data_IF_477488657174
#
_entry.id   IF_477488657174
#
_cell.length_a   1.000
_cell.length_b   1.000
_cell.length_c   1.000
_cell.angle_alpha   90.00
_cell.angle_beta   90.00
_cell.angle_gamma   90.00
#
_symmetry.space_group_name_H-M   'P 1'
#
loop_
_entity.id
_entity.type
_entity.pdbx_description
1 polymer ?
#
# COMPACT_ATOMS: atom_id res chain seq x y z
N UNK A 1 -15.02 -2.68 -16.33
CA UNK A 1 -14.47 -1.09 -16.15
C UNK A 1 -14.47 -0.42 -14.68
N UNK A 2 -15.48 -0.59 -13.85
CA UNK A 2 -15.92 0.10 -13.09
C UNK A 2 -14.27 -0.27 -11.59
N UNK A 3 -14.25 -1.67 -11.22
CA UNK A 3 -13.57 -2.09 -10.33
C UNK A 3 -11.83 -1.39 -10.79
N UNK A 4 -11.71 -1.34 -11.74
CA UNK A 4 -10.22 -0.77 -11.92
C UNK A 4 -10.40 0.56 -11.79
N UNK A 5 -10.65 1.34 -12.03
CA UNK A 5 -10.88 2.93 -11.54
C UNK A 5 -11.11 3.11 -10.48
N UNK A 6 -11.90 2.01 -9.47
CA UNK A 6 -12.21 2.04 -7.72
C UNK A 6 -10.93 2.23 -7.73
N UNK A 7 -9.77 1.46 -7.63
CA UNK A 7 -8.21 0.85 -6.86
C UNK A 7 -7.60 1.97 -7.45
N UNK A 8 -7.69 2.29 -9.07
CA UNK A 8 -7.03 3.56 -8.92
C UNK A 8 -7.01 4.83 -8.13
N UNK A 9 -8.61 5.02 -7.82
CA UNK A 9 -8.65 6.39 -7.41
C UNK A 9 -8.06 6.02 -5.57
N UNK A 10 -9.17 4.67 -5.16
CA UNK A 10 -8.55 4.74 -3.96
C UNK A 10 -6.51 4.96 -3.73
N UNK A 11 -5.74 4.00 -4.70
CA UNK A 11 -4.90 4.47 -4.17
C UNK A 11 -4.33 6.30 -4.39
N UNK A 12 -4.83 7.07 -5.31
CA UNK A 12 -4.53 8.41 -5.34
C UNK A 12 -4.43 9.31 -3.82
N UNK A 13 -5.91 8.29 -3.41
CA UNK A 13 -6.09 9.08 -1.72
C UNK A 13 -5.56 8.26 -0.68
N UNK A 14 -5.02 6.89 -1.30
CA UNK A 14 -3.78 6.85 -0.02
C UNK A 14 -2.50 7.82 -0.29
N UNK A 15 -2.03 8.02 -1.47
CA UNK A 15 -0.74 8.66 -1.82
C UNK A 15 -1.05 10.06 -1.05
N UNK A 16 -2.30 10.87 -1.51
CA UNK A 16 -2.48 12.40 -0.66
C UNK A 16 -2.28 12.15 0.70
N UNK A 17 -3.20 10.94 1.33
CA UNK A 17 -3.03 10.71 2.88
C UNK A 17 -1.44 10.67 3.12
N UNK A 18 -0.67 10.41 2.37
CA UNK A 18 1.06 10.13 2.58
C UNK A 18 1.89 11.28 2.40
N UNK A 19 1.36 12.26 1.50
CA UNK A 19 1.60 13.15 0.97
C UNK A 19 1.86 14.65 2.72
N UNK A 20 0.48 14.13 3.04
CA UNK A 20 0.36 15.05 4.26
C UNK A 20 0.64 14.69 5.66
N UNK A 21 0.83 12.63 5.15
CA UNK A 21 1.66 12.92 6.48
C UNK A 21 3.32 13.36 6.43
N UNK A 22 3.53 13.55 5.39
CA UNK A 22 5.13 14.00 5.26
C UNK A 22 5.44 15.14 6.21
N UNK A 23 4.55 16.44 5.33
CA UNK A 23 4.55 17.83 6.17
C UNK A 23 4.20 18.06 6.87
N UNK A 24 2.67 17.13 7.21
CA UNK A 24 2.76 17.34 9.46
C UNK A 24 3.54 16.61 9.87
N UNK A 25 4.12 15.94 9.40
CA UNK A 25 5.21 15.26 10.57
C UNK A 25 6.80 16.28 10.19
N UNK A 26 6.89 16.77 9.15
CA UNK A 26 8.24 17.26 9.06
C UNK A 26 8.21 18.55 9.98
N UNK A 27 6.71 19.58 9.69
CA UNK A 27 6.49 21.02 10.43
C UNK A 27 6.71 20.71 12.01
N UNK A 28 6.30 19.55 12.68
CA UNK A 28 6.05 19.19 14.03
C UNK A 28 7.14 19.05 14.79
N UNK A 29 8.21 18.39 13.84
CA UNK A 29 9.73 17.93 14.24
C UNK A 29 10.53 19.23 14.04
N UNK A 30 10.50 20.00 13.46
CA UNK A 30 11.25 21.06 13.03
C UNK A 30 10.68 21.96 14.41
N UNK A 31 9.21 22.07 15.07
CA UNK A 31 8.94 22.46 15.93
C UNK A 31 9.78 21.95 17.58
N UNK A 32 10.30 20.57 17.45
CA UNK A 32 11.22 20.45 18.44
C UNK A 32 10.32 19.39 19.12
N UNK A 33 9.73 18.17 18.54
CA UNK A 33 9.22 17.29 18.23
C UNK A 33 9.92 15.77 18.03
N UNK A 34 10.27 15.53 19.28
CA UNK A 34 11.09 14.09 19.38
C UNK A 34 10.27 13.24 18.47
N UNK A 35 10.86 12.61 17.27
CA UNK A 35 10.59 11.64 16.44
C UNK A 35 10.28 10.10 17.16
N UNK A 36 10.58 9.70 18.26
CA UNK A 36 10.05 8.79 18.73
C UNK A 36 8.60 8.55 19.65
N UNK A 37 8.57 10.19 20.12
CA UNK A 37 7.57 10.13 20.82
C UNK A 37 6.22 10.11 19.99
N UNK A 38 6.71 10.62 18.77
CA UNK A 38 5.48 11.05 17.55
C UNK A 38 5.69 9.56 17.22
N UNK A 39 6.65 8.59 16.74
CA UNK A 39 6.10 7.13 16.41
C UNK A 39 5.59 6.15 17.48
N UNK A 40 5.49 6.31 18.97
CA UNK A 40 4.70 6.06 19.80
C UNK A 40 3.42 6.23 19.60
N UNK A 41 3.05 7.50 19.71
CA UNK A 41 1.63 7.71 19.78
C UNK A 41 0.82 7.62 18.44
N UNK A 42 1.27 7.58 17.57
CA UNK A 42 0.64 7.34 16.33
C UNK A 42 0.04 5.81 15.74
N UNK A 43 0.94 4.66 16.29
CA UNK A 43 -0.20 3.69 16.24
C UNK A 43 -1.50 3.08 17.37
N UNK A 44 -1.26 3.90 18.27
CA UNK A 44 -2.01 3.58 19.17
C UNK A 44 -3.14 4.58 18.49
N UNK A 45 -3.21 5.78 17.73
CA UNK A 45 -4.61 6.24 17.89
C UNK A 45 -5.09 5.52 16.15
N UNK A 46 -4.06 4.98 15.59
CA UNK A 46 -4.80 4.13 14.99
C UNK A 46 -5.26 2.69 14.71
N UNK A 47 -5.12 2.07 16.34
CA UNK A 47 -5.43 1.32 16.85
C UNK A 47 -6.95 1.46 17.36
N UNK A 48 -7.08 2.78 18.29
CA UNK A 48 -8.33 3.64 18.46
C UNK A 48 -9.25 3.39 17.46
N UNK A 49 -8.63 4.38 16.46
CA UNK A 49 -9.70 4.44 14.98
C UNK A 49 -9.95 3.08 14.29
N UNK A 50 -9.33 1.82 14.27
CA UNK A 50 -9.66 0.52 13.85
C UNK A 50 -10.51 -0.03 14.33
N UNK A 51 -10.09 -0.70 15.29
CA UNK A 51 -10.39 -1.29 15.83
C UNK A 51 -12.43 -1.64 16.58
N UNK A 52 -13.30 -0.57 16.30
CA UNK A 52 -14.62 -0.82 16.11
C UNK A 52 -15.07 -1.16 15.30
N UNK A 53 -14.20 -0.71 13.52
CA UNK A 53 -14.69 -1.31 12.66
C UNK A 53 -14.31 -3.00 12.40
N UNK A 54 -13.14 -3.29 13.37
CA UNK A 54 -12.81 -4.84 13.17
C UNK A 54 -13.80 -5.42 13.78
N UNK A 55 -14.17 -5.40 15.12
CA UNK A 55 -15.33 -5.11 15.67
C UNK A 55 -16.44 -5.60 15.56
N UNK A 56 -16.96 -4.60 14.61
CA UNK A 56 -18.25 -4.30 14.39
C UNK A 56 -18.74 -5.22 13.22
N UNK A 57 -18.02 -5.19 12.06
CA UNK A 57 -17.75 -5.85 10.67
C UNK A 57 -17.63 -6.63 10.75
N UNK A 58 -16.34 -7.46 11.28
CA UNK A 58 -16.08 -8.83 11.13
C UNK A 58 -16.37 -9.51 12.39
N UNK A 59 -16.62 -9.44 13.70
CA UNK A 59 -17.11 -10.23 14.47
C UNK A 59 -17.72 -11.77 13.86
N UNK A 60 -18.45 -11.57 13.36
CA UNK A 60 -19.17 -13.06 12.98
C UNK A 60 -18.85 -13.42 11.72
N UNK A 61 -17.94 -12.84 10.97
CA UNK A 61 -17.27 -13.61 9.81
C UNK A 61 -15.65 -14.07 9.83
N UNK A 62 -14.91 -13.50 11.18
CA UNK A 62 -13.98 -14.08 11.01
C UNK A 62 -13.13 -15.31 10.98
N UNK A 63 -12.67 -15.63 9.97
CA UNK A 63 -11.87 -16.60 9.96
C UNK A 63 -10.91 -17.42 11.37
N UNK A 64 -10.70 -18.48 12.05
CA UNK A 64 -10.03 -18.87 13.24
C UNK A 64 -8.53 -18.63 13.03
N UNK A 65 -7.97 -17.64 13.84
CA UNK A 65 -6.81 -17.68 13.79
C UNK A 65 -6.00 -18.15 14.63
N UNK A 66 -5.03 -18.68 13.27
CA UNK A 66 -3.54 -19.96 13.35
C UNK A 66 -2.33 -19.17 13.75
N UNK A 67 -1.40 -19.61 14.82
CA UNK A 67 -0.80 -19.52 15.38
C UNK A 67 0.79 -18.96 14.12
N UNK A 68 0.63 -19.38 13.16
CA UNK A 68 1.07 -18.93 11.96
C UNK A 68 0.45 -17.92 11.26
N UNK A 69 -0.59 -17.30 11.28
CA UNK A 69 -1.10 -15.98 10.75
C UNK A 69 -0.66 -14.77 11.70
N UNK A 70 -0.68 -15.40 13.10
CA UNK A 70 -0.57 -13.99 14.25
C UNK A 70 0.68 -13.94 13.95
N UNK A 71 2.08 -14.80 13.61
CA UNK A 71 3.25 -14.52 13.60
C UNK A 71 3.65 -13.73 12.20
N UNK A 72 3.15 -14.04 11.01
CA UNK A 72 2.84 -13.24 9.81
C UNK A 72 2.09 -11.83 10.05
N UNK A 73 1.42 -11.60 10.90
CA UNK A 73 0.87 -9.98 11.24
C UNK A 73 1.56 -9.41 11.94
N UNK A 74 2.39 -10.37 12.99
CA UNK A 74 3.51 -9.64 13.51
C UNK A 74 4.83 -9.13 13.16
N UNK A 75 5.11 -9.82 12.02
CA UNK A 75 6.05 -9.33 10.55
C UNK A 75 5.80 -8.34 10.38
N UNK A 76 4.19 -8.54 9.73
CA UNK A 76 3.60 -6.98 8.93
C UNK A 76 3.97 -5.68 9.90
N UNK A 77 4.01 -6.03 11.41
CA UNK A 77 3.78 -4.89 12.36
C UNK A 77 5.21 -4.62 12.54
N UNK A 78 6.41 -5.25 12.31
CA UNK A 78 7.28 -4.43 12.50
C UNK A 78 8.05 -3.93 11.26
N UNK A 79 7.58 -4.32 9.91
CA UNK A 79 8.14 -4.04 8.85
C UNK A 79 7.43 -3.17 8.31
N UNK A 80 6.28 -3.33 8.36
CA UNK A 80 5.32 -2.32 8.08
C UNK A 80 5.10 -1.18 8.79
N UNK A 81 4.71 -1.05 10.26
CA UNK A 81 4.77 0.19 10.70
C UNK A 81 6.07 0.70 11.45
N UNK A 82 6.49 -0.27 12.61
CA UNK A 82 7.44 -0.07 13.63
C UNK A 82 8.91 0.01 12.96
N UNK A 83 9.65 -0.48 12.33
CA UNK A 83 11.00 -0.07 11.64
C UNK A 83 10.88 0.40 10.45
N UNK A 84 9.51 0.41 10.16
CA UNK A 84 9.45 1.59 8.98
C UNK A 84 9.35 3.02 9.55
N UNK A 85 8.58 3.09 10.48
CA UNK A 85 8.17 4.34 10.84
C UNK A 85 9.48 5.08 11.39
N UNK A 86 9.97 4.14 11.94
CA UNK A 86 11.14 4.68 13.07
C UNK A 86 12.49 5.32 12.06
N UNK A 87 12.70 4.60 10.85
CA UNK A 87 14.02 4.61 10.02
C UNK A 87 12.94 5.65 8.99
N UNK A 88 12.13 5.73 8.85
CA UNK A 88 11.47 6.82 8.48
C UNK A 88 11.55 8.61 8.74
N UNK A 89 10.62 8.51 10.64
CA UNK A 89 10.79 9.90 10.76
C UNK A 89 12.45 10.35 11.10
N UNK A 90 13.29 9.20 11.60
CA UNK A 90 14.44 9.60 12.27
C UNK A 90 14.93 10.59 10.46
N UNK A 91 15.16 9.33 9.25
CA UNK A 91 15.45 10.31 8.20
C UNK A 91 15.01 11.10 7.69
N UNK A 92 13.75 11.43 8.07
CA UNK A 92 13.26 12.84 7.92
C UNK A 92 13.28 13.38 8.90
N UNK A 93 13.56 13.92 9.83
CA UNK A 93 14.27 14.64 10.89
C UNK A 93 15.22 15.20 10.40
N UNK A 94 16.07 14.45 9.41
CA UNK A 94 18.07 14.81 9.29
C UNK A 94 17.79 14.78 7.47
N UNK A 95 16.71 14.88 7.01
CA UNK A 95 16.52 15.40 5.74
C UNK A 95 14.96 16.42 5.07
N UNK A 96 15.28 16.50 3.78
CA UNK A 96 13.72 16.96 3.42
C UNK A 96 12.67 16.05 2.66
N UNK A 97 11.57 16.73 3.21
CA UNK A 97 10.57 15.98 2.79
C UNK A 97 10.21 15.47 1.05
N UNK A 98 10.92 16.33 -0.03
CA UNK A 98 11.55 15.89 -1.11
C UNK A 98 12.47 14.68 -1.23
N UNK A 99 13.58 14.95 -0.15
CA UNK A 99 14.48 13.53 -0.24
C UNK A 99 13.69 12.37 -0.02
N UNK A 100 12.97 12.66 1.30
CA UNK A 100 12.38 11.27 1.47
C UNK A 100 10.91 10.81 0.09
N UNK A 101 10.20 11.62 0.04
CA UNK A 101 9.51 11.36 -1.20
C UNK A 101 10.13 10.88 -2.36
N UNK A 102 11.52 11.08 -2.46
CA UNK A 102 12.72 10.97 -3.88
C UNK A 102 13.14 8.91 -3.27
N UNK A 103 13.15 9.11 -2.69
CA UNK A 103 13.92 7.87 -2.52
C UNK A 103 12.82 6.79 -1.97
N UNK A 104 11.00 6.87 -1.67
CA UNK A 104 10.18 6.12 -1.65
C UNK A 104 9.90 5.98 -3.02
N UNK A 105 10.85 6.07 -4.34
CA UNK A 105 10.57 5.80 -5.95
C UNK A 105 11.39 4.12 -5.84
N UNK A 106 12.33 4.06 -4.92
CA UNK A 106 13.15 2.73 -4.41
C UNK A 106 12.26 1.52 -4.42
N UNK A 107 10.76 2.12 -3.92
CA UNK A 107 10.01 0.78 -3.29
C UNK A 107 9.76 0.00 -4.25
N UNK A 108 9.26 0.16 -5.47
CA UNK A 108 8.60 -0.63 -6.79
C UNK A 108 9.98 -1.33 -6.83
N UNK A 109 11.00 -0.88 -6.91
CA UNK A 109 12.41 -1.70 -7.51
C UNK A 109 12.51 -2.97 -6.34
N UNK A 110 12.50 -2.19 -5.01
CA UNK A 110 12.59 -2.90 -3.91
C UNK A 110 11.42 -4.40 -4.14
N UNK A 111 10.43 -3.94 -4.39
CA UNK A 111 9.12 -4.75 -4.16
C UNK A 111 9.39 -5.40 -5.28
N UNK A 112 9.73 -5.37 -6.55
CA UNK A 112 10.08 -6.66 -8.01
C UNK A 112 11.29 -7.38 -7.35
N UNK A 113 12.03 -6.42 -6.84
CA UNK A 113 13.42 -7.54 -6.32
C UNK A 113 13.05 -8.52 -5.62
N UNK A 114 11.97 -8.48 -4.50
CA UNK A 114 11.65 -9.20 -3.55
C UNK A 114 10.45 -9.80 -4.15
N UNK A 115 9.47 -9.87 -4.88
CA UNK A 115 8.71 -10.42 -5.26
C UNK A 115 8.72 -11.54 -6.40
N UNK A 116 10.34 -11.68 -7.15
CA UNK A 116 10.62 -12.44 -8.09
C UNK A 116 10.55 -13.83 -7.25
N UNK A 117 11.66 -13.94 -6.98
CA UNK A 117 12.47 -15.08 -6.21
C UNK A 117 11.44 -15.90 -5.42
N UNK A 118 10.25 -14.86 -5.18
CA UNK A 118 9.22 -15.90 -3.89
C UNK A 118 8.30 -15.94 -4.58
N UNK A 119 8.24 -15.85 -5.92
CA UNK A 119 7.27 -15.97 -7.50
C UNK A 119 5.84 -15.68 -6.90
N UNK A 120 5.69 -14.65 -6.42
CA UNK A 120 4.97 -13.57 -5.88
C UNK A 120 4.47 -12.47 -7.22
N UNK A 121 5.28 -12.68 -8.34
CA UNK A 121 4.97 -12.26 -9.70
C UNK A 121 5.75 -13.09 -10.49
N UNK A 122 5.27 -13.64 -11.35
CA UNK A 122 5.98 -13.71 -12.64
C UNK A 122 6.60 -13.08 -13.62
N UNK A 123 7.77 -12.75 -13.68
CA UNK A 123 8.36 -12.57 -14.71
C UNK A 123 8.02 -12.82 -16.11
N UNK A 124 7.14 -11.88 -16.55
CA UNK A 124 6.40 -12.33 -17.68
C UNK A 124 7.26 -11.65 -19.10
N UNK A 125 8.39 -11.51 -18.88
CA UNK A 125 9.54 -11.11 -19.81
C UNK A 125 9.65 -11.26 -21.42
N UNK A 126 9.05 -12.29 -21.63
CA UNK A 126 8.74 -12.82 -23.15
C UNK A 126 7.37 -12.15 -23.36
N UNK A 127 7.03 -11.42 -22.21
CA UNK A 127 5.34 -11.09 -23.01
C UNK A 127 5.38 -9.69 -23.44
N UNK A 128 4.79 -9.12 -24.51
CA UNK A 128 4.35 -7.87 -24.49
C UNK A 128 3.93 -6.66 -23.32
N UNK A 129 3.28 -7.80 -22.61
CA UNK A 129 2.67 -6.52 -21.41
C UNK A 129 3.93 -6.72 -20.26
N UNK A 130 4.54 -7.81 -19.79
CA UNK A 130 6.02 -7.59 -18.61
C UNK A 130 7.12 -7.05 -19.48
N UNK A 131 6.92 -6.92 -20.90
CA UNK A 131 8.13 -5.89 -21.40
C UNK A 131 7.79 -4.65 -20.82
N UNK A 132 6.56 -4.23 -20.98
CA UNK A 132 5.84 -2.87 -21.10
C UNK A 132 5.90 -2.55 -19.72
N UNK A 133 5.53 -3.59 -18.70
CA UNK A 133 5.79 -3.65 -16.93
C UNK A 133 7.41 -3.00 -16.48
N UNK A 134 7.91 -4.01 -17.25
CA UNK A 134 9.59 -3.38 -16.80
C UNK A 134 9.88 -2.10 -17.40
N UNK A 135 10.33 -1.93 -18.50
CA UNK A 135 10.38 -0.59 -19.17
C UNK A 135 9.67 0.36 -18.61
N UNK A 136 8.14 0.70 -18.09
CA UNK A 136 7.40 1.62 -17.52
C UNK A 136 8.20 1.79 -15.62
N UNK A 137 8.32 0.79 -14.97
CA UNK A 137 9.33 0.83 -13.63
C UNK A 137 10.67 1.56 -14.08
N UNK A 138 11.23 1.55 -15.02
CA UNK A 138 12.59 1.75 -15.38
C UNK A 138 12.64 3.56 -15.42
N UNK A 139 11.84 3.66 -16.69
CA UNK A 139 11.18 4.89 -17.05
C UNK A 139 10.38 5.85 -15.43
N UNK A 140 9.80 4.68 -15.01
CA UNK A 140 9.00 5.99 -13.73
C UNK A 140 10.46 5.81 -12.57
N UNK A 141 11.38 5.58 -12.67
CA UNK A 141 12.22 5.40 -11.11
C UNK A 141 13.35 6.07 -11.72
N UNK A 142 13.77 6.23 -13.14
CA UNK A 142 14.62 6.85 -13.81
C UNK A 142 13.89 8.80 -14.02
N UNK A 143 12.74 8.62 -14.08
CA UNK A 143 12.28 10.13 -13.83
C UNK A 143 12.24 10.45 -12.65
N UNK A 144 12.08 9.56 -11.38
CA UNK A 144 12.01 10.26 -9.97
C UNK A 144 13.92 10.16 -10.00
N UNK A 145 14.45 9.85 -10.00
CA UNK A 145 16.38 9.93 -9.86
C UNK A 145 15.92 11.24 -10.71
N UNK A 146 15.92 11.76 -11.64
CA UNK A 146 16.11 12.87 -12.47
C UNK A 146 15.46 14.57 -11.72
N UNK A 147 14.14 13.83 -11.39
CA UNK A 147 13.29 14.89 -10.55
C UNK A 147 13.98 15.10 -8.52
N UNK A 148 14.61 14.15 -8.60
CA UNK A 148 15.51 14.74 -7.23
C UNK A 148 17.06 15.07 -7.72
N UNK A 149 17.82 14.79 -8.42
CA UNK A 149 19.16 14.73 -8.81
C UNK A 149 19.56 15.89 -9.19
N UNK A 150 18.59 16.83 -10.48
CA UNK A 150 18.26 17.77 -11.50
C UNK A 150 18.06 18.73 -10.28
N UNK A 151 19.01 19.85 -10.03
CA UNK A 151 18.67 21.19 -9.65
C UNK A 151 19.39 21.81 -10.46
N UNK A 152 18.33 22.32 -11.47
CA UNK A 152 18.06 23.21 -12.90
C UNK A 152 17.88 24.38 -12.35
N UNK A 153 17.00 25.68 -13.27
CA UNK A 153 17.19 26.64 -12.59
C UNK A 153 15.78 26.70 -12.10
N UNK A 154 15.78 27.28 -11.33
CA UNK A 154 14.40 27.60 -9.71
C UNK A 154 13.24 28.09 -11.34
N UNK A 155 12.17 27.23 -11.36
CA UNK A 155 11.10 27.62 -12.05
C UNK A 155 10.02 28.42 -11.68
N UNK A 156 10.06 28.11 -10.32
CA UNK A 156 8.44 29.12 -9.28
C UNK A 156 9.37 29.62 -8.21
N UNK A 157 8.99 30.45 -7.90
CA UNK A 157 9.12 31.51 -6.61
C UNK A 157 8.81 30.91 -5.73
N UNK A 158 9.02 31.53 -4.40
CA UNK A 158 7.90 31.21 -3.56
C UNK A 158 7.18 31.88 -3.07
N UNK A 159 6.12 30.82 -2.86
CA UNK A 159 4.79 31.56 -2.87
C UNK A 159 4.30 31.94 -1.64
N UNK A 160 3.61 33.37 -1.61
CA UNK A 160 3.53 33.70 -0.31
C UNK A 160 1.99 33.77 0.59
N UNK A 161 2.00 32.62 0.72
CA UNK A 161 0.32 32.21 1.38
C UNK A 161 0.88 32.25 2.88
N UNK A 162 0.59 33.07 3.06
CA UNK A 162 0.93 33.80 5.09
C UNK A 162 0.26 32.63 5.65
N UNK A 163 0.40 31.61 6.31
CA UNK A 163 -0.11 31.26 7.55
C UNK A 163 0.73 31.30 8.71
N UNK A 164 -0.20 31.65 9.95
CA UNK A 164 0.17 32.93 11.05
C UNK A 164 1.24 32.06 11.82
N UNK A 165 1.60 31.10 11.92
CA UNK A 165 2.17 30.20 12.63
C UNK A 165 3.59 30.06 12.77
N UNK A 166 3.82 31.26 11.75
CA UNK A 166 5.68 30.63 11.61
C UNK A 166 6.44 31.97 12.32
N UNK A 167 6.16 32.71 13.16
CA UNK A 167 6.45 34.33 13.57
C UNK A 167 8.17 33.62 14.97
N UNK A 168 8.08 32.44 15.21
CA UNK A 168 9.06 31.72 16.17
C UNK A 168 10.47 31.06 15.63
N UNK A 169 10.23 30.79 14.03
CA UNK A 169 11.29 29.66 13.62
C UNK A 169 12.08 30.22 12.62
N UNK A 170 12.77 31.77 13.17
CA UNK A 170 13.70 32.60 12.63
C UNK A 170 14.87 31.95 13.25
N UNK A 171 15.44 30.77 13.16
CA UNK A 171 16.83 30.13 14.38
C UNK A 171 17.80 29.51 12.52
N UNK A 172 18.42 30.32 12.32
CA UNK A 172 19.79 29.48 11.34
C UNK A 172 19.82 28.52 11.85
N UNK A 173 20.05 27.64 11.10
CA UNK A 173 20.46 26.16 11.36
C UNK A 173 22.25 25.95 11.07
N UNK A 174 22.74 26.05 12.21
CA UNK A 174 23.70 26.02 12.78
C UNK A 174 24.15 24.87 12.60
N UNK A 175 25.00 24.67 11.55
CA UNK A 175 25.89 22.88 11.46
C UNK A 175 26.69 22.47 12.27
N UNK A 176 25.70 21.62 13.13
CA UNK A 176 26.25 20.52 14.03
C UNK A 176 26.64 19.20 13.59
N UNK A 177 27.25 19.11 12.96
CA UNK A 177 27.77 17.57 12.59
C UNK A 177 27.03 16.58 12.12
N UNK A 178 25.85 16.73 11.54
CA UNK A 178 24.93 16.00 10.90
C UNK A 178 25.36 15.21 9.99
N UNK A 179 25.48 14.04 9.71
CA UNK A 179 26.04 13.12 8.98
C UNK A 179 24.88 13.07 7.98
N UNK A 180 25.55 14.06 7.09
CA UNK A 180 24.70 14.64 5.41
C UNK A 180 24.25 12.94 5.04
N UNK A 181 24.58 11.56 4.79
CA UNK A 181 24.26 10.64 4.46
C UNK A 181 23.41 9.76 5.63
N UNK A 182 22.92 10.12 6.76
CA UNK A 182 22.04 9.48 7.92
C UNK A 182 21.16 9.47 7.59
N UNK A 183 20.11 10.68 7.06
CA UNK A 183 18.82 10.76 6.64
C UNK A 183 18.37 10.07 4.85
N UNK A 184 19.43 10.22 4.03
CA UNK A 184 19.06 9.34 2.81
C UNK A 184 18.93 7.61 3.36
N UNK A 185 20.11 7.85 4.38
CA UNK A 185 20.27 5.82 4.69
C UNK A 185 19.26 5.33 4.71
N UNK A 186 18.66 6.17 6.03
CA UNK A 186 17.33 5.81 7.04
C UNK A 186 16.16 5.59 6.12
N UNK A 187 16.11 6.46 4.90
CA UNK A 187 15.15 6.35 4.13
C UNK A 187 15.23 5.15 2.86
N UNK A 188 16.16 5.30 2.84
CA UNK A 188 16.45 3.44 2.00
C UNK A 188 15.64 2.76 3.02
N UNK A 189 16.41 2.59 4.06
CA UNK A 189 15.72 1.56 4.66
C UNK A 189 14.49 1.62 5.21
N UNK A 190 13.76 2.38 5.10
CA UNK A 190 12.01 2.56 5.16
C UNK A 190 11.61 1.81 4.24
N UNK A 191 12.00 2.72 2.69
CA UNK A 191 11.63 2.02 1.62
C UNK A 191 11.72 0.61 1.54
N UNK A 192 12.88 -0.20 2.07
CA UNK A 192 13.05 -1.64 2.17
C UNK A 192 12.66 -2.40 2.63
N UNK A 193 12.21 -1.68 4.06
CA UNK A 193 11.29 -2.13 4.96
C UNK A 193 9.53 -2.17 4.53
N UNK A 194 9.30 -0.97 3.76
CA UNK A 194 7.69 -0.94 3.44
C UNK A 194 7.60 -1.79 2.34
N UNK A 195 8.48 -2.00 1.43
CA UNK A 195 8.64 -3.22 0.44
C UNK A 195 8.47 -4.73 0.99
N UNK A 196 9.63 -4.93 1.57
CA UNK A 196 9.09 -6.12 2.36
C UNK A 196 7.74 -6.31 2.93
N UNK A 197 6.95 -5.60 3.82
CA UNK A 197 5.36 -5.14 4.27
C UNK A 197 4.56 -5.45 3.69
N UNK A 198 4.56 -5.08 2.03
CA UNK A 198 3.84 -5.11 0.35
C UNK A 198 3.82 -6.52 0.45
N UNK A 199 4.79 -7.47 0.32
CA UNK A 199 5.16 -8.33 0.13
C UNK A 199 4.34 -9.67 1.41
N UNK A 200 4.41 -9.20 2.41
CA UNK A 200 4.08 -10.03 3.60
C UNK A 200 2.57 -10.02 3.67
N UNK A 201 2.17 -8.77 3.57
CA UNK A 201 0.62 -8.26 3.58
C UNK A 201 -0.23 -8.92 2.20
N UNK A 202 0.33 -9.09 1.46
CA UNK A 202 -0.33 -9.70 0.46
C UNK A 202 -0.36 -10.99 0.26
N UNK A 203 0.66 -12.02 0.93
CA UNK A 203 0.58 -13.61 1.48
C UNK A 203 -0.62 -13.76 2.77
N UNK A 204 -0.27 -12.45 3.27
CA UNK A 204 -1.37 -12.42 4.92
C UNK A 204 -3.43 -12.42 4.19
N UNK A 205 -3.25 -11.26 3.12
CA UNK A 205 -4.63 -11.43 2.91
C UNK A 205 -5.39 -12.13 2.17
N UNK A 206 -4.06 -13.24 1.27
CA UNK A 206 -4.66 -14.28 0.90
C UNK A 206 -4.89 -15.61 1.62
N UNK A 207 -4.40 -15.26 3.23
CA UNK A 207 -4.18 -16.55 3.81
C UNK A 207 -5.71 -16.07 4.96
N UNK A 208 -5.70 -14.79 4.79
CA UNK A 208 -6.92 -14.73 6.03
C UNK A 208 -7.92 -13.11 5.44
N UNK A 209 -9.15 -14.01 5.10
CA UNK A 209 -10.31 -13.19 4.93
C UNK A 209 -10.77 -12.05 6.11
N UNK A 210 -9.79 -11.67 6.74
CA UNK A 210 -10.17 -10.12 7.99
C UNK A 210 -9.54 -9.23 7.98
N UNK A 211 -9.67 -8.24 6.58
CA UNK A 211 -8.65 -7.06 6.85
C UNK A 211 -8.72 -6.28 7.91
N UNK A 212 -9.77 -5.73 8.62
CA UNK A 212 -9.59 -5.05 9.41
C UNK A 212 -9.46 -5.66 10.51
N UNK A 213 -9.91 -6.76 10.68
CA UNK A 213 -9.38 -7.27 12.40
C UNK A 213 -7.11 -7.74 11.96
N UNK A 214 -7.21 -7.85 10.33
CA UNK A 214 -5.75 -7.89 10.48
C UNK A 214 -5.01 -6.29 11.00
N UNK A 215 -5.21 -5.50 10.38
CA UNK A 215 -4.94 -3.80 10.51
C UNK A 215 -4.81 -3.62 11.75
N UNK A 216 -5.80 -3.91 12.72
CA UNK A 216 -6.01 -3.80 13.99
C UNK A 216 -5.04 -4.38 14.89
N UNK A 217 -4.68 -5.51 14.61
CA UNK A 217 -3.59 -6.50 14.78
C UNK A 217 -2.09 -6.04 14.56
N UNK A 218 -2.43 -5.11 13.43
CA UNK A 218 -0.71 -5.08 13.31
C UNK A 218 -0.70 -4.04 14.04
N UNK A 219 -1.49 -2.75 14.07
CA UNK A 219 -1.70 -1.90 14.76
C UNK A 219 -1.21 -1.47 16.22
N UNK A 220 -2.09 -2.29 16.44
CA UNK A 220 -1.92 -2.74 18.00
C UNK A 220 -0.42 -3.30 18.56
N UNK A 221 -0.21 -4.41 17.83
CA UNK A 221 1.18 -4.77 18.22
C UNK A 221 2.23 -3.85 18.04
N UNK A 222 2.34 -2.75 17.01
CA UNK A 222 3.44 -1.66 16.44
C UNK A 222 3.21 -0.76 17.68
N UNK A 223 1.60 -0.51 18.24
CA UNK A 223 1.85 0.10 18.92
C UNK A 223 2.95 0.04 20.96
N UNK A 224 2.63 -1.33 21.11
CA UNK A 224 2.90 -2.14 21.59
C UNK A 224 4.97 -1.39 21.68
N UNK A 225 5.07 -2.09 20.43
CA UNK A 225 6.65 -2.27 19.96
C UNK A 225 7.32 -0.81 20.13
N UNK A 226 6.21 0.31 19.86
CA UNK A 226 6.57 1.60 19.55
C UNK A 226 6.78 1.89 20.93
N UNK A 227 5.99 2.07 21.93
CA UNK A 227 5.33 2.31 23.39
C UNK A 227 7.49 1.70 23.98
N UNK A 228 7.48 0.38 24.07
CA UNK A 228 8.75 -0.17 24.37
C UNK A 228 9.50 0.57 23.62
N UNK A 229 10.01 1.12 22.33
CA UNK A 229 11.14 1.71 21.75
C UNK A 229 11.03 2.92 22.46
N UNK A 230 10.16 3.41 22.21
CA UNK A 230 9.77 4.89 22.96
C UNK A 230 10.23 5.49 24.10
N UNK A 231 10.13 4.55 25.33
CA UNK A 231 10.12 4.80 27.09
C UNK A 231 11.68 4.48 27.17
N UNK A 232 12.09 3.49 26.17
CA UNK A 232 13.73 3.09 26.12
C UNK A 232 14.41 4.14 25.76
N UNK A 233 14.56 4.72 25.15
CA UNK A 233 15.24 5.94 24.16
C UNK A 233 14.80 6.92 24.95
N UNK A 234 13.64 7.73 25.25
CA UNK A 234 13.25 9.01 25.61
C UNK A 234 12.41 8.40 27.44
N UNK A 235 13.26 8.59 28.38
CA UNK A 235 12.51 8.06 29.61
C UNK A 235 11.71 9.31 30.00
N UNK A 236 11.82 10.82 29.45
CA UNK A 236 11.82 11.76 30.31
C UNK A 236 10.21 12.08 29.60
N UNK A 237 9.40 12.14 30.55
CA UNK A 237 7.97 12.11 30.66
C UNK A 237 7.34 13.73 30.39
N UNK A 238 8.26 15.04 30.49
CA UNK A 238 8.15 15.79 29.24
C UNK A 238 7.98 16.09 28.71
N UNK A 239 8.74 15.53 27.71
CA UNK A 239 8.90 14.84 26.04
C UNK A 239 8.14 14.74 25.72
N UNK A 240 6.79 13.73 26.68
CA UNK A 240 5.64 12.84 26.28
C UNK A 240 4.49 14.19 26.16
N UNK A 241 4.93 15.23 26.47
CA UNK A 241 3.62 16.26 26.90
C UNK A 241 3.56 16.42 25.10
N UNK A 242 1.76 16.74 24.78
CA UNK A 242 1.11 16.62 23.87
C UNK A 242 0.49 18.46 23.71
N UNK A 243 1.20 19.26 23.33
CA UNK A 243 0.85 20.40 22.76
C UNK A 243 -0.63 20.54 21.46
N UNK A 244 -1.20 20.81 21.66
CA UNK A 244 -2.69 21.04 20.92
C UNK A 244 -2.17 20.21 19.10
N UNK A 245 -1.24 20.96 18.56
CA UNK A 245 -0.76 20.83 17.40
C UNK A 245 0.42 19.63 17.09
N UNK A 246 1.10 19.11 18.31
CA UNK A 246 1.36 17.52 18.05
C UNK A 246 0.25 16.66 18.80
N UNK A 247 -0.49 16.73 19.05
CA UNK A 247 -1.81 15.83 19.26
C UNK A 247 -2.74 15.82 17.71
N UNK A 248 -2.89 17.09 17.70
CA UNK A 248 -3.10 17.39 15.85
C UNK A 248 -2.63 16.35 14.99
N UNK A 249 -1.36 16.38 15.02
CA UNK A 249 -0.37 15.83 14.09
C UNK A 249 -0.32 13.95 14.22
N UNK A 250 -0.40 13.53 15.62
CA UNK A 250 -0.06 12.26 16.10
C UNK A 250 -1.47 11.70 15.80
N UNK A 251 -2.98 12.30 15.67
CA UNK A 251 -3.96 12.19 15.36
C UNK A 251 -4.63 11.97 14.18
N UNK A 252 -3.77 12.82 13.18
CA UNK A 252 -4.19 12.84 11.89
C UNK A 252 -3.02 11.81 11.12
N UNK A 253 -1.76 11.38 11.91
CA UNK A 253 -0.79 10.77 11.38
C UNK A 253 -1.53 9.34 11.55
N UNK A 254 -1.98 8.78 12.82
CA UNK A 254 -2.05 7.44 13.06
C UNK A 254 -3.59 7.00 12.51
N UNK A 255 -4.53 8.07 12.47
CA UNK A 255 -5.95 8.10 11.95
C UNK A 255 -5.71 7.39 10.43
N UNK A 256 -5.69 8.62 9.64
CA UNK A 256 -5.39 8.45 8.24
C UNK A 256 -4.31 7.78 7.55
N UNK A 257 -2.78 7.91 8.53
CA UNK A 257 -2.02 7.83 7.51
C UNK A 257 -1.44 6.30 7.78
N UNK A 258 -1.82 5.93 9.28
CA UNK A 258 -1.61 4.63 9.35
C UNK A 258 -2.81 3.72 9.24
N UNK A 259 -4.16 4.00 9.67
CA UNK A 259 -5.14 3.49 9.94
C UNK A 259 -5.70 3.38 8.43
N UNK A 260 -6.63 4.12 8.16
CA UNK A 260 -7.19 4.31 6.85
C UNK A 260 -5.60 3.87 5.77
N UNK A 261 -5.12 4.81 5.51
CA UNK A 261 -4.19 4.43 4.03
C UNK A 261 -3.76 3.38 3.89
N UNK A 262 -3.07 2.53 5.15
CA UNK A 262 -2.60 0.74 5.34
C UNK A 262 -4.13 0.40 5.03
N UNK A 263 -4.76 0.14 5.44
CA UNK A 263 -6.28 -0.40 5.32
C UNK A 263 -6.62 -0.75 3.46
N UNK A 264 -6.83 0.83 3.44
CA UNK A 264 -6.79 1.01 1.55
C UNK A 264 -5.55 0.40 1.08
N UNK A 265 -4.45 0.20 1.54
CA UNK A 265 -3.31 0.01 0.46
C UNK A 265 -3.47 -1.66 0.69
N UNK A 266 -3.19 -2.33 1.89
CA UNK A 266 -4.00 -3.32 1.82
C UNK A 266 -4.98 -4.36 1.09
N UNK A 267 -5.79 -3.32 0.87
CA UNK A 267 -7.11 -3.89 0.11
C UNK A 267 -7.04 -3.78 -1.54
N UNK A 268 -5.79 -2.93 -1.60
CA UNK A 268 -5.51 -2.70 -3.30
C UNK A 268 -4.76 -4.06 -3.39
N UNK A 269 -4.02 -4.44 -2.28
CA UNK A 269 -2.77 -5.61 -2.35
C UNK A 269 -3.89 -6.73 -2.74
N UNK A 270 -4.39 -7.00 -2.41
CA UNK A 270 -5.46 -7.92 -2.07
C UNK A 270 -5.96 -7.99 -3.72
N UNK A 271 -6.70 -7.22 -4.25
CA UNK A 271 -6.58 -6.79 -5.45
C UNK A 271 -6.07 -7.03 -6.81
N UNK A 272 -5.20 -6.77 -6.45
CA UNK A 272 -4.24 -6.05 -7.52
C UNK A 272 -2.59 -6.75 -7.54
N UNK A 273 -2.27 -6.73 -6.17
CA UNK A 273 -0.81 -7.26 -6.05
C UNK A 273 -0.31 -6.64 -5.58
N UNK A 274 1.31 -6.77 -4.56
CA UNK A 274 2.04 -5.63 -4.20
C UNK A 274 2.72 -4.45 -4.71
N UNK A 275 2.82 -5.01 -5.79
CA UNK A 275 3.70 -4.55 -6.75
C UNK A 275 2.81 -3.03 -7.68
N UNK A 276 1.62 -3.84 -7.33
CA UNK A 276 0.40 -3.06 -8.06
C UNK A 276 0.81 -1.22 -7.22
N UNK A 277 0.42 -1.31 -6.05
CA UNK A 277 0.46 -0.24 -5.04
C UNK A 277 1.76 0.41 -4.84
N UNK A 278 2.85 -0.15 -4.78
CA UNK A 278 4.29 0.20 -5.12
C UNK A 278 4.64 1.19 -5.83
N UNK A 279 3.53 0.70 -7.23
CA UNK A 279 3.98 1.67 -8.27
C UNK A 279 3.46 3.08 -8.64
N UNK A 280 2.76 3.58 -7.13
CA UNK A 280 2.21 4.64 -6.84
C UNK A 280 2.91 5.39 -6.01
N UNK A 281 3.92 5.01 -5.62
CA UNK A 281 4.95 6.35 -4.90
C UNK A 281 5.22 7.61 -5.61
N UNK A 282 5.69 7.05 -6.91
CA UNK A 282 6.30 8.40 -7.90
C UNK A 282 5.30 9.20 -7.77
N UNK A 283 3.50 8.88 -7.60
CA UNK A 283 2.59 10.31 -7.17
C UNK A 283 2.84 10.85 -5.64
N UNK A 284 3.18 9.91 -5.10
CA UNK A 284 3.16 10.81 -3.88
C UNK A 284 4.47 12.01 -3.86
N UNK A 285 5.96 11.44 -4.28
CA UNK A 285 6.65 12.85 -4.88
C UNK A 285 6.48 13.87 -5.26
N UNK A 286 5.17 13.44 -6.51
CA UNK A 286 4.97 14.74 -7.33
C UNK A 286 3.82 15.25 -6.43
N UNK A 287 2.93 15.11 -5.48
CA UNK A 287 2.05 15.91 -4.45
C UNK A 287 2.95 16.09 -3.49
N UNK A 288 3.69 16.08 -2.78
CA UNK A 288 4.69 16.08 -1.54
C UNK A 288 5.73 16.95 -2.06
N UNK A 289 6.10 17.09 -3.46
CA UNK A 289 6.89 18.50 -4.00
C UNK A 289 6.12 19.28 -4.34
N UNK A 290 4.91 19.29 -4.46
CA UNK A 290 3.64 20.26 -4.48
C UNK A 290 3.18 21.03 -3.14
N UNK A 291 3.01 19.61 -2.43
CA UNK A 291 2.60 20.26 -1.15
C UNK A 291 3.61 21.03 -0.26
N UNK A 292 5.09 20.86 -0.61
CA UNK A 292 6.16 21.34 -0.25
C UNK A 292 6.54 22.73 -0.46
N UNK A 293 6.64 22.44 -1.68
CA UNK A 293 6.63 24.30 -1.95
C UNK A 293 5.42 25.21 -1.66
N UNK A 294 4.30 24.73 -1.55
CA UNK A 294 2.76 25.68 -0.91
C UNK A 294 3.00 25.74 0.55
N UNK A 295 3.23 25.00 1.13
CA UNK A 295 3.49 25.11 2.85
C UNK A 295 4.79 24.83 3.20
N UNK A 296 5.55 24.50 3.41
CA UNK A 296 6.76 24.63 3.52
C UNK A 296 7.96 25.65 2.75
N UNK A 297 7.61 26.28 1.22
CA UNK A 297 7.93 27.48 0.97
C UNK A 297 9.44 26.90 0.56
N UNK A 298 9.56 25.58 0.44
CA UNK A 298 10.46 24.89 -0.82
C UNK A 298 10.58 25.51 -2.26
N UNK A 299 11.78 25.84 -2.50
CA UNK A 299 11.96 26.41 -4.28
C UNK A 299 11.63 25.00 -5.42
N UNK A 300 10.99 25.09 -6.07
CA UNK A 300 10.70 24.75 -7.07
C UNK A 300 12.21 24.48 -8.20
N UNK A 301 12.57 23.45 -8.42
CA UNK A 301 14.06 23.41 -9.52
C UNK A 301 12.90 23.12 -10.57
N UNK A 302 13.36 22.87 -12.33
CA UNK A 302 13.04 22.64 -13.00
C UNK A 302 13.37 20.88 -13.27
N UNK A 303 14.13 20.38 -12.77
CA UNK A 303 14.41 19.04 -12.72
C UNK A 303 13.19 18.65 -12.26
N UNK A 304 12.30 18.93 -10.87
CA UNK A 304 10.76 18.47 -10.66
C UNK A 304 9.95 18.77 -11.69
N UNK A 305 9.75 19.87 -12.22
CA UNK A 305 8.75 19.79 -13.53
C UNK A 305 9.20 18.93 -14.29
N UNK A 306 9.99 18.23 -15.16
CA UNK A 306 10.75 17.42 -15.91
C UNK A 306 10.21 16.25 -15.45
N UNK A 307 11.40 15.66 -14.46
CA UNK A 307 11.16 14.33 -13.47
C UNK A 307 9.32 13.94 -13.35
N UNK A 308 8.59 14.71 -12.91
CA UNK A 308 7.42 14.86 -12.85
C UNK A 308 6.88 14.27 -13.69
N UNK A 309 6.94 14.56 -15.38
CA UNK A 309 6.25 14.37 -16.25
C UNK A 309 6.73 12.91 -16.12
N UNK A 310 8.15 12.59 -16.69
CA UNK A 310 8.78 11.45 -16.73
C UNK A 310 8.35 10.13 -15.92
N UNK A 311 8.13 10.92 -14.61
CA UNK A 311 7.13 9.91 -13.34
C UNK A 311 5.32 9.03 -14.17
N UNK A 312 5.08 10.13 -14.63
CA UNK A 312 3.42 9.93 -14.65
C UNK A 312 3.69 9.35 -16.16
N UNK A 313 4.46 9.43 -17.11
CA UNK A 313 4.40 8.26 -18.41
C UNK A 313 5.03 7.05 -17.80
N UNK A 314 5.93 7.36 -17.05
CA UNK A 314 6.56 5.56 -16.28
C UNK A 314 5.27 4.81 -15.86
N UNK A 315 4.51 5.22 -15.70
CA UNK A 315 3.43 5.30 -14.27
C UNK A 315 1.91 4.81 -15.54
N UNK A 316 1.91 5.57 -16.23
CA UNK A 316 0.78 5.20 -17.36
C UNK A 316 1.30 3.71 -18.19
N UNK A 317 2.43 3.52 -18.66
CA UNK A 317 3.12 3.09 -19.53
C UNK A 317 3.22 1.40 -18.36
N UNK A 318 3.41 1.31 -16.99
CA UNK A 318 3.14 0.24 -16.45
C UNK A 318 1.43 -0.12 -16.16
N UNK A 319 0.84 0.65 -15.91
CA UNK A 319 -0.54 0.81 -15.83
C UNK A 319 -0.94 -0.01 -17.01
N UNK A 320 -0.63 0.33 -18.27
CA UNK A 320 -0.93 -0.28 -19.45
C UNK A 320 -0.26 -1.43 -19.71
N UNK A 321 0.45 -1.68 -19.73
CA UNK A 321 1.31 -3.31 -19.28
C UNK A 321 0.51 -4.08 -18.72
N UNK A 322 -0.12 -3.88 -17.54
CA UNK A 322 -0.79 -4.66 -16.65
C UNK A 322 -2.38 -5.04 -16.95
N UNK A 323 -2.80 -3.81 -17.56
CA UNK A 323 -4.04 -3.86 -18.09
C UNK A 323 -4.09 -5.35 -19.65
N UNK A 324 -3.08 -5.40 -20.21
CA UNK A 324 -2.62 -6.28 -21.31
C UNK A 324 -2.48 -7.17 -20.82
N UNK A 325 -2.12 -8.01 -19.57
CA UNK A 325 -2.26 -8.87 -19.23
C UNK A 325 -3.49 -9.35 -18.20
N UNK A 326 -3.85 -8.19 -17.93
CA UNK A 326 -5.05 -8.96 -16.99
C UNK A 326 -6.58 -9.26 -18.31
N UNK A 327 -6.29 -8.76 -19.36
CA UNK A 327 -6.65 -8.87 -20.09
C UNK A 327 -6.72 -9.91 -21.21
N UNK A 328 -5.04 -10.35 -21.52
CA UNK A 328 -4.74 -11.80 -21.69
C UNK A 328 -5.54 -13.21 -20.85
N UNK A 329 -5.23 -12.96 -20.27
CA UNK A 329 -5.98 -14.03 -18.74
C UNK A 329 -7.00 -14.18 -18.79
N UNK A 330 -7.98 -13.30 -18.54
CA UNK A 330 -9.37 -12.85 -19.24
C UNK A 330 -9.66 -13.67 -19.84
N UNK A 331 -8.63 -13.34 -21.32
CA UNK A 331 -9.44 -14.03 -22.80
C UNK A 331 -8.82 -15.32 -22.91
N UNK A 332 -8.11 -15.91 -21.57
CA UNK A 332 -7.82 -17.67 -21.94
C UNK A 332 -8.52 -18.34 -20.78
N UNK A 333 -8.90 -17.82 -19.80
CA UNK A 333 -9.83 -18.12 -19.15
C UNK A 333 -11.29 -18.04 -19.63
N UNK A 334 -11.60 -17.61 -20.48
CA UNK A 334 -12.86 -17.05 -21.56
C UNK A 334 -12.76 -18.66 -22.32
N UNK A 335 -11.58 -19.09 -23.09
CA UNK A 335 -11.14 -19.99 -23.86
C UNK A 335 -11.17 -21.19 -23.05
N UNK A 336 -10.74 -21.32 -22.16
CA UNK A 336 -11.22 -22.47 -21.24
C UNK A 336 -12.28 -22.79 -20.94
N UNK A 337 -12.74 -21.85 -20.50
CA UNK A 337 -14.56 -22.06 -20.27
C UNK A 337 -15.51 -22.59 -21.46
N UNK A 338 -14.89 -22.15 -22.55
CA UNK A 338 -15.53 -22.35 -24.07
C UNK A 338 -15.32 -23.74 -24.67
N UNK A 339 -14.04 -24.73 -23.95
CA UNK A 339 -13.63 -25.61 -24.02
C UNK A 339 -14.31 -26.62 -23.20
N UNK A 340 -14.24 -26.18 -22.21
CA UNK A 340 -15.12 -26.91 -21.23
C UNK A 340 -16.77 -27.65 -21.83
N UNK A 341 -17.35 -26.17 -22.22
CA UNK A 341 -18.93 -25.76 -22.52
C UNK A 341 -18.65 -26.93 -23.88
N UNK A 342 -17.83 -26.58 -24.79
CA UNK A 342 -17.67 -27.82 -25.84
C UNK A 342 -17.82 -28.90 -25.57
N UNK A 343 -17.03 -29.42 -24.84
CA UNK A 343 -16.81 -30.74 -24.33
C UNK A 343 -18.01 -31.52 -23.30
N UNK A 344 -18.50 -30.70 -22.53
CA UNK A 344 -19.95 -30.82 -22.26
C UNK A 344 -20.88 -31.37 -22.90
N UNK A 345 -21.19 -30.22 -24.06
CA UNK A 345 -21.88 -31.21 -24.90
C UNK A 345 -21.64 -31.70 -25.94
N UNK A 346 -20.52 -32.04 -26.53
CA UNK A 346 -19.95 -33.36 -27.06
C UNK A 346 -20.34 -34.40 -26.44
N UNK A 347 -20.27 -34.01 -24.99
CA UNK A 347 -21.24 -35.51 -23.93
C UNK A 347 -22.12 -35.80 -24.14
N UNK A 348 -23.37 -34.70 -24.05
CA UNK A 348 -24.32 -34.94 -24.21
C UNK A 348 -24.97 -35.33 -25.57
N UNK A 349 -24.43 -35.11 -26.48
CA UNK A 349 -24.96 -35.80 -28.20
C UNK A 349 -23.99 -37.06 -27.87
N UNK A 350 -23.19 -37.79 -27.17
CA UNK A 350 -22.97 -39.38 -27.08
C UNK A 350 -23.68 -39.89 -26.11
N UNK A 351 -24.30 -39.34 -25.23
CA UNK A 351 -25.09 -39.96 -24.29
C UNK A 351 -26.50 -40.36 -25.76
N UNK A 352 -26.89 -41.62 -26.07
CA UNK A 352 -27.95 -42.46 -26.88
C UNK A 352 -28.92 -41.49 -25.62
N UNK A 353 -30.29 -41.30 -26.27
CA UNK A 353 -31.09 -40.41 -25.98
C UNK A 353 -32.09 -42.23 -24.98
N UNK A 354 -32.03 -41.83 -24.16
CA UNK A 354 -32.46 -43.18 -23.23
C UNK A 354 -33.60 -42.81 -22.37
N UNK A 355 -34.54 -42.73 -23.45
CA UNK A 355 -36.17 -42.09 -23.33
C UNK A 355 -36.63 -43.47 -23.67
N UNK A 356 -36.19 -44.49 -24.30
CA UNK A 356 -37.35 -45.83 -24.76
C UNK A 356 -37.37 -46.65 -23.50
N UNK A 357 -36.93 -46.75 -22.54
CA UNK A 357 -37.63 -47.64 -21.56
C UNK A 357 -37.56 -47.13 -20.26
N UNK A 358 -38.69 -46.58 -20.51
CA UNK A 358 -40.07 -46.72 -19.51
C UNK A 358 -41.30 -46.93 -20.31
N UNK A 359 -41.62 -47.92 -20.13
CA UNK A 359 -43.10 -48.22 -20.31
C UNK A 359 -43.74 -49.38 -20.44
N UNK A 360 -42.32 -50.71 -21.23
CA UNK A 360 -42.54 -52.13 -21.08
C UNK A 360 -43.05 -52.76 -19.60
N UNK A 361 -43.15 -52.52 -18.58
CA UNK A 361 -43.45 -52.50 -17.34
C UNK A 361 -45.17 -52.32 -16.86
N UNK A 362 -45.87 -51.83 -18.00
CA UNK A 362 -47.75 -52.26 -17.21
C UNK A 362 -47.97 -53.10 -18.06
N UNK A 363 -48.89 -54.27 -17.42
CA UNK A 363 -49.50 -55.34 -18.13
C UNK A 363 -49.42 -56.88 -18.29
N UNK A 364 -48.09 -57.14 -17.65
CA UNK A 364 -48.37 -58.54 -17.25
C UNK A 364 -48.73 -59.24 -15.99
N UNK A 365 -49.81 -58.58 -15.04
CA UNK A 365 -50.03 -58.51 -13.62
C UNK A 365 -51.72 -58.53 -13.72
N UNK A 366 -52.45 -58.98 -14.69
CA UNK A 366 -54.16 -58.90 -14.97
C UNK A 366 -54.86 -60.05 -15.35
N UNK A 367 -54.26 -61.46 -15.22
CA UNK A 367 -55.36 -62.83 -15.12
C UNK A 367 -55.16 -63.58 -13.94
N UNK A 368 -56.08 -63.23 -13.20
CA UNK A 368 -56.64 -64.76 -12.81
C UNK A 368 -57.71 -64.11 -11.63
N UNK A 369 -58.71 -64.87 -11.23
CA UNK A 369 -60.21 -64.70 -11.49
C UNK A 369 -60.75 -64.77 -9.91
N UNK A 370 -62.43 -64.04 -10.13
CA UNK A 370 -63.29 -63.89 -9.18
C UNK A 370 -63.47 -64.97 -8.68
N UNK A 371 -64.06 -65.01 -7.47
CA UNK A 371 -65.06 -66.10 -6.70
C UNK A 371 -66.20 -65.25 -5.39
N UNK A 372 -66.78 -64.95 -5.35
CA UNK A 372 -67.59 -65.10 -4.09
C UNK A 372 -66.92 -64.98 -2.67
N UNK A 373 -67.66 -64.24 -1.84
CA UNK A 373 -68.68 -64.20 -1.23
C UNK A 373 -68.85 -62.70 -0.41
#
# INVERSE_FOLDING_TARGET
MGNELMVFMVMVIVQVAFAGMIIITKLVMDSGMDPFVQSAYKPIFATISIAPFAYFLERKTRPKMTHSILFQIFLCSIFGITANQYAYFIGLNNSTPTIASAIDNLIPAFTFIIAVPLGVEKLGLRSIAGQTKFWGTIVCVGGAMLLSLYHGKVVIGQLGFHWKYEENTGKDVNSSHSNFFLGPFLLIMASLTYAIWLIIQGRVSERYAAPYTCITLMCLMASVESVIIGFCVVPKLSEWALNPIRAISVVYNGVVSTSFAYFLSSWCIEKKGPLYVSMFNPLLLVISAFLSWTLLREKLYLGVVVGSIIVVAGLYGFLWGKKMETSAENIEVNKEKMKQFNKSVDLELQLPNSNDHHLESKQISSELPKTNS
#
